data_IF_961631663435
#
_entry.id   IF_961631663435
#
_cell.length_a   1.000
_cell.length_b   1.000
_cell.length_c   1.000
_cell.angle_alpha   90.00
_cell.angle_beta   90.00
_cell.angle_gamma   90.00
#
_symmetry.space_group_name_H-M   'P 1'
#
loop_
_entity.id
_entity.type
_entity.pdbx_description
1 polymer ?
#
# COMPACT_ATOMS: atom_id res chain seq x y z
N UNK A 1 0.52 2.40 10.52
CA UNK A 1 0.42 2.22 9.29
C UNK A 1 -0.79 1.34 9.59
N UNK A 2 -1.75 2.15 8.67
CA UNK A 2 -3.11 1.32 8.62
C UNK A 2 -3.50 0.70 7.16
N UNK A 3 -4.59 0.17 6.88
CA UNK A 3 -5.35 -0.21 6.21
C UNK A 3 -6.68 -0.39 6.13
N UNK A 4 -7.63 0.40 5.26
CA UNK A 4 -9.10 0.06 5.53
C UNK A 4 -9.59 -0.64 4.36
N UNK A 5 -10.86 -1.23 4.42
CA UNK A 5 -11.33 -1.67 3.30
C UNK A 5 -12.91 -1.33 3.07
N UNK A 6 -13.30 -0.48 2.06
CA UNK A 6 -14.88 -0.33 2.06
C UNK A 6 -15.52 -0.83 1.14
N UNK A 7 -15.88 -2.12 0.80
CA UNK A 7 -16.47 -2.89 -0.26
C UNK A 7 -17.72 -2.00 -1.19
N UNK A 8 -17.96 -2.38 -2.16
CA UNK A 8 -19.05 -1.29 -2.82
C UNK A 8 -20.10 -2.36 -2.47
N UNK A 9 -21.30 -1.72 -3.20
CA UNK A 9 -22.64 -2.66 -2.61
C UNK A 9 -22.82 -3.73 -3.36
N UNK A 10 -22.55 -4.20 -4.53
CA UNK A 10 -22.53 -5.30 -5.29
C UNK A 10 -21.36 -6.01 -4.84
N UNK A 11 -20.47 -5.42 -4.21
CA UNK A 11 -18.69 -6.43 -4.03
C UNK A 11 -18.40 -6.41 -4.88
N UNK A 12 -18.19 -5.66 -5.92
CA UNK A 12 -17.27 -6.16 -7.13
C UNK A 12 -16.21 -5.30 -7.31
N UNK A 13 -16.18 -4.58 -6.42
CA UNK A 13 -14.83 -3.59 -6.07
C UNK A 13 -15.02 -3.09 -4.64
N UNK A 14 -13.73 -2.69 -4.41
CA UNK A 14 -13.34 -2.46 -3.00
C UNK A 14 -12.79 -1.31 -2.89
N UNK A 15 -12.93 0.10 -1.81
CA UNK A 15 -12.38 0.82 -2.20
C UNK A 15 -10.86 0.66 -0.67
N UNK A 16 -9.63 0.77 -1.00
CA UNK A 16 -8.74 0.45 -0.07
C UNK A 16 -7.80 1.89 0.41
N UNK A 17 -7.46 2.31 1.73
CA UNK A 17 -7.04 3.25 1.67
C UNK A 17 -6.04 2.85 2.79
N UNK A 18 -4.56 3.32 2.57
CA UNK A 18 -3.34 2.95 3.16
C UNK A 18 -3.15 4.37 3.81
N UNK A 19 -2.66 4.18 4.84
CA UNK A 19 -2.22 5.26 5.81
C UNK A 19 -0.76 4.61 6.39
N UNK A 20 0.18 6.08 5.90
CA UNK A 20 1.11 5.71 6.84
C UNK A 20 1.19 6.65 7.87
N UNK A 21 1.97 6.50 8.88
CA UNK A 21 2.01 7.46 10.29
C UNK A 21 3.15 8.54 10.27
N UNK A 22 2.88 9.74 10.91
CA UNK A 22 3.96 10.49 10.92
C UNK A 22 5.32 10.85 10.86
N UNK A 23 5.42 9.33 12.02
CA UNK A 23 6.60 9.54 12.09
C UNK A 23 7.54 8.67 10.43
N UNK A 24 7.03 8.12 9.96
CA UNK A 24 7.17 7.26 8.55
C UNK A 24 7.58 8.43 7.41
N UNK A 25 6.27 9.07 7.62
CA UNK A 25 6.09 10.71 6.44
C UNK A 25 7.50 11.07 6.68
N UNK A 26 7.85 12.00 8.12
CA UNK A 26 8.83 12.79 8.36
C UNK A 26 9.91 12.12 7.78
N UNK A 27 10.69 10.53 7.71
CA UNK A 27 12.01 10.28 7.46
C UNK A 27 12.26 10.05 5.63
N UNK A 28 11.02 10.41 4.57
CA UNK A 28 10.80 10.68 3.85
C UNK A 28 10.26 11.50 2.87
N UNK A 29 11.18 11.61 1.69
CA UNK A 29 10.36 13.27 1.12
C UNK A 29 9.25 12.32 0.51
N UNK A 30 9.43 11.34 -0.40
CA UNK A 30 8.23 10.92 -1.88
C UNK A 30 8.08 9.20 -1.14
N UNK A 31 7.54 8.79 -0.82
CA UNK A 31 6.72 7.47 -0.87
C UNK A 31 5.32 7.09 -2.03
N UNK A 32 5.65 5.94 -2.23
CA UNK A 32 4.43 5.22 -3.50
C UNK A 32 4.28 3.94 -2.76
N UNK A 33 3.09 3.36 -3.20
CA UNK A 33 2.59 1.76 -2.87
C UNK A 33 2.97 1.47 -4.27
N UNK A 34 3.46 0.57 -4.08
CA UNK A 34 3.80 -0.15 -5.37
C UNK A 34 3.24 -1.92 -5.42
N UNK A 35 2.63 -2.14 -6.42
CA UNK A 35 2.22 -3.66 -6.48
C UNK A 35 1.44 -4.31 -7.69
N UNK A 36 0.97 -5.64 -7.45
CA UNK A 36 0.21 -6.13 -8.42
C UNK A 36 -0.52 -4.85 -9.11
N UNK A 37 -1.47 -4.11 -8.26
CA UNK A 37 -2.39 -3.47 -9.11
C UNK A 37 -2.21 -2.60 -10.08
N UNK A 38 -0.64 -2.15 -9.84
CA UNK A 38 -0.03 -0.52 -10.41
C UNK A 38 0.86 -1.65 -11.47
N UNK A 39 1.27 -2.67 -11.82
CA UNK A 39 2.33 -3.24 -12.22
C UNK A 39 3.54 -2.81 -11.94
N UNK A 40 3.96 -2.75 -10.40
CA UNK A 40 4.73 -2.32 -9.54
C UNK A 40 5.44 -1.35 -10.18
N UNK A 41 4.45 -0.11 -10.53
CA UNK A 41 5.17 1.26 -11.22
C UNK A 41 5.42 2.00 -10.23
N UNK A 42 6.70 2.93 -9.50
CA UNK A 42 6.61 3.10 -8.19
C UNK A 42 6.12 4.77 -8.77
N UNK A 43 6.16 5.47 -9.96
CA UNK A 43 5.42 6.27 -10.54
C UNK A 43 4.10 6.85 -10.54
N UNK A 44 3.09 5.76 -10.19
CA UNK A 44 1.49 5.36 -10.15
C UNK A 44 0.75 6.55 -9.47
N UNK A 45 1.10 5.88 -8.04
CA UNK A 45 0.58 5.80 -6.82
C UNK A 45 0.85 6.29 -5.91
N UNK A 46 1.29 7.80 -5.71
CA UNK A 46 2.58 8.44 -4.86
C UNK A 46 1.43 9.05 -3.32
N UNK A 47 1.93 8.87 -2.58
CA UNK A 47 1.47 9.36 -1.18
C UNK A 47 1.57 10.77 -0.67
N UNK A 48 0.63 11.72 -1.70
CA UNK A 48 0.71 13.20 -2.10
C UNK A 48 0.02 13.83 -1.05
N UNK A 49 -1.54 13.04 -0.43
CA UNK A 49 -2.34 13.68 0.39
C UNK A 49 -2.14 13.83 2.09
N UNK A 50 -1.74 14.80 2.63
CA UNK A 50 -1.49 14.73 4.36
C UNK A 50 -2.83 15.65 4.54
N UNK A 51 -2.52 14.49 6.24
CA UNK A 51 -3.96 14.44 7.00
C UNK A 51 -3.66 15.76 8.05
N UNK A 52 -4.58 16.14 9.14
CA UNK A 52 -3.94 16.99 9.61
C UNK A 52 -3.27 16.51 11.03
N UNK A 53 -2.78 15.63 10.76
CA UNK A 53 -2.12 15.15 11.83
C UNK A 53 -0.55 14.58 11.62
N UNK A 54 -0.55 15.06 10.45
CA UNK A 54 1.09 14.93 9.41
C UNK A 54 1.09 13.65 9.10
N UNK A 55 -0.44 12.90 9.04
CA UNK A 55 0.12 11.12 8.21
C UNK A 55 -0.42 11.55 6.54
N UNK A 56 0.02 10.54 6.25
CA UNK A 56 -0.72 10.34 4.46
C UNK A 56 -1.46 9.13 4.57
N UNK A 57 -2.67 9.71 3.40
CA UNK A 57 -3.40 8.36 3.12
C UNK A 57 -3.41 8.54 1.31
N UNK A 58 -3.25 7.53 0.91
CA UNK A 58 -3.83 7.18 -0.71
C UNK A 58 -5.01 6.12 -0.77
N UNK A 59 -5.89 6.62 -1.52
CA UNK A 59 -7.06 5.59 -1.82
C UNK A 59 -7.16 5.13 -2.93
N UNK A 60 -7.04 3.77 -3.49
CA UNK A 60 -7.18 2.37 -4.52
C UNK A 60 -8.62 2.07 -4.76
N UNK A 61 -9.07 1.98 -5.80
CA UNK A 61 -10.16 1.01 -6.13
C UNK A 61 -9.95 0.18 -6.95
N UNK A 62 -9.91 -1.18 -5.97
CA UNK A 62 -9.66 -2.65 -6.23
C UNK A 62 -10.95 -3.30 -6.81
N UNK A 63 -10.24 -4.62 -7.57
CA UNK A 63 -11.30 -5.68 -7.70
C UNK A 63 -11.62 -6.55 -7.15
N UNK A 64 -12.48 -6.80 -5.97
CA UNK A 64 -12.24 -7.75 -5.55
C UNK A 64 -12.66 -9.16 -5.76
N UNK A 65 -12.31 -10.00 -4.88
CA UNK A 65 -12.39 -11.63 -4.81
C UNK A 65 -10.53 -12.20 -5.67
N UNK A 66 -9.83 -10.87 -4.72
CA UNK A 66 -8.48 -10.89 -5.48
C UNK A 66 -7.13 -10.86 -4.61
N UNK A 67 -6.37 -11.22 -4.53
CA UNK A 67 -5.39 -10.99 -3.52
C UNK A 67 -4.33 -10.33 -4.27
N UNK A 68 -3.31 -9.10 -3.67
CA UNK A 68 -2.56 -8.42 -4.33
C UNK A 68 -1.32 -8.29 -3.56
N UNK A 69 -0.33 -8.31 -4.33
CA UNK A 69 1.10 -8.41 -3.74
C UNK A 69 1.78 -6.60 -3.48
N UNK A 70 2.41 -6.40 -2.59
CA UNK A 70 2.39 -4.81 -2.62
C UNK A 70 3.70 -4.54 -1.76
N UNK A 71 4.03 -3.08 -1.58
CA UNK A 71 4.85 -2.88 -0.94
C UNK A 71 5.20 -1.32 -0.61
N UNK A 72 5.95 -0.41 0.07
CA UNK A 72 5.85 0.63 -0.07
C UNK A 72 7.25 1.03 -0.67
N UNK A 73 7.38 2.00 -1.43
CA UNK A 73 8.71 2.44 -1.96
C UNK A 73 9.32 3.35 -1.36
N UNK A 74 10.28 4.23 -0.57
CA UNK A 74 10.49 5.58 -0.03
C UNK A 74 11.65 5.54 -0.66
N UNK A 75 11.88 7.34 -1.34
CA UNK A 75 12.58 8.11 -1.67
C UNK A 75 13.33 7.46 -3.09
N UNK A 76 12.53 6.33 -3.75
CA UNK A 76 13.17 5.58 -4.96
C UNK A 76 14.03 4.00 -4.27
N UNK A 77 14.43 4.00 -2.95
CA UNK A 77 15.45 3.21 -2.96
C UNK A 77 14.85 2.48 -1.62
N UNK A 78 14.31 2.44 -0.45
CA UNK A 78 13.82 2.04 0.70
C UNK A 78 12.45 1.20 0.45
N UNK A 79 12.57 -0.26 0.45
CA UNK A 79 11.31 -1.04 0.45
C UNK A 79 10.84 -1.12 2.11
N UNK A 80 9.83 -1.15 1.77
CA UNK A 80 9.09 -0.87 3.35
C UNK A 80 8.03 -1.93 3.31
N UNK A 81 7.49 -3.17 4.25
CA UNK A 81 5.86 -3.61 3.98
C UNK A 81 5.30 -2.78 5.03
N UNK A 82 3.89 -3.47 5.09
CA UNK A 82 2.81 -3.21 5.63
C UNK A 82 2.67 -4.18 6.62
N UNK A 83 2.12 -3.13 8.30
CA UNK A 83 2.56 -4.16 9.31
C UNK A 83 0.94 -4.70 9.75
N UNK A 84 0.14 -4.10 9.01
CA UNK A 84 -1.26 -4.73 9.22
C UNK A 84 -1.55 -5.76 7.75
N UNK A 85 -0.78 -5.77 7.25
CA UNK A 85 -0.87 -6.49 5.60
C UNK A 85 -2.05 -7.71 6.45
N UNK A 86 -2.97 -7.87 5.70
CA UNK A 86 -3.76 -9.35 5.63
C UNK A 86 -2.78 -10.79 6.00
N UNK A 87 -1.77 -10.84 5.23
CA UNK A 87 -0.70 -11.49 5.08
C UNK A 87 0.60 -11.40 4.18
N UNK A 88 1.82 -12.24 4.71
CA UNK A 88 3.14 -11.94 3.77
C UNK A 88 3.37 -13.30 2.66
N UNK A 89 4.30 -12.94 1.92
CA UNK A 89 4.58 -14.06 1.01
C UNK A 89 6.19 -13.92 0.51
N UNK A 90 6.74 -14.49 0.58
CA UNK A 90 8.42 -14.79 0.17
C UNK A 90 8.00 -14.34 -1.28
N UNK A 91 9.73 -13.62 -1.74
CA UNK A 91 10.22 -13.33 -3.05
C UNK A 91 10.59 -14.79 -3.50
N UNK A 92 10.56 -14.52 -5.43
CA UNK A 92 11.52 -15.57 -5.76
C UNK A 92 13.15 -15.14 -5.42
N UNK A 93 13.62 -14.44 -4.44
CA UNK A 93 14.46 -13.86 -4.05
C UNK A 93 14.99 -14.52 -2.85
N UNK A 94 14.13 -15.15 -2.02
CA UNK A 94 14.38 -16.00 -0.83
C UNK A 94 14.38 -15.64 0.53
N UNK A 95 14.55 -14.03 0.30
CA UNK A 95 14.84 -13.18 1.79
C UNK A 95 13.91 -12.24 2.02
N UNK A 96 12.96 -11.83 0.99
CA UNK A 96 12.60 -10.89 1.33
C UNK A 96 11.33 -10.90 1.07
N UNK A 97 9.67 -10.31 1.72
CA UNK A 97 8.54 -10.96 1.78
C UNK A 97 8.00 -9.46 1.17
N UNK A 98 7.22 -10.01 0.54
CA UNK A 98 5.73 -8.50 -0.20
C UNK A 98 4.78 -9.26 0.87
N UNK A 99 4.33 -8.18 1.44
CA UNK A 99 3.06 -7.54 1.96
C UNK A 99 1.70 -8.33 1.04
N UNK A 100 0.37 -8.33 1.57
CA UNK A 100 0.00 -9.02 0.44
C UNK A 100 -1.79 -8.82 1.19
N UNK A 101 -2.65 -7.80 0.51
CA UNK A 101 -3.84 -7.33 0.83
C UNK A 101 -4.95 -8.52 0.42
N UNK A 102 -6.00 -8.62 0.62
CA UNK A 102 -7.03 -9.96 0.64
C UNK A 102 -8.33 -9.42 0.77
N UNK A 103 -8.65 -9.15 -0.85
CA UNK A 103 -10.01 -8.52 -1.12
C UNK A 103 -11.11 -9.50 -2.04
#
# INVERSE_FOLDING_TARGET
>A
MAMSKIYSQDKKVCRVTFTLPKEICENFEEISVVGDFNNWDPHHDKFTHKNSDGSSSIELTLESGNDYKFRYLCDGQTWMNEAEADTEVLTHYGDSKNSVIII
#
